data_IF_122885208786
#
_entry.id   IF_122885208786
#
_cell.length_a   1.000
_cell.length_b   1.000
_cell.length_c   1.000
_cell.angle_alpha   90.00
_cell.angle_beta   90.00
_cell.angle_gamma   90.00
#
_symmetry.space_group_name_H-M   'P 1'
#
loop_
_entity.id
_entity.type
_entity.pdbx_description
1 polymer ?
#
# COMPACT_ATOMS: atom_id res chain seq x y z
N UNK A 1 -81.19 9.11 -29.84
CA UNK A 1 -79.99 8.43 -30.26
C UNK A 1 -78.57 9.46 -28.73
N UNK A 2 -79.25 9.18 -27.41
CA UNK A 2 -79.10 9.55 -26.87
C UNK A 2 -78.40 9.00 -25.29
N UNK A 3 -78.29 7.89 -25.02
CA UNK A 3 -77.54 7.33 -24.00
C UNK A 3 -76.57 6.29 -24.31
N UNK A 4 -75.75 6.51 -24.93
CA UNK A 4 -74.16 5.82 -24.94
C UNK A 4 -73.23 6.60 -24.38
N UNK A 5 -73.07 7.92 -24.43
CA UNK A 5 -71.60 9.01 -24.12
C UNK A 5 -71.93 8.92 -21.94
N UNK A 6 -72.63 8.38 -21.64
CA UNK A 6 -72.42 9.24 -20.16
C UNK A 6 -72.22 7.71 -19.27
N UNK A 7 -72.03 6.41 -19.79
CA UNK A 7 -71.76 4.71 -19.49
C UNK A 7 -70.21 4.75 -19.10
N UNK A 8 -69.85 5.46 -20.66
CA UNK A 8 -68.24 5.52 -20.69
C UNK A 8 -67.53 6.41 -20.07
N UNK A 9 -67.96 7.18 -19.99
CA UNK A 9 -67.07 8.65 -19.48
C UNK A 9 -66.74 8.03 -17.44
N UNK A 10 -68.27 7.58 -17.04
CA UNK A 10 -67.69 7.32 -15.98
C UNK A 10 -67.34 5.89 -15.58
N UNK A 11 -66.79 5.08 -16.74
CA UNK A 11 -65.80 4.03 -16.52
C UNK A 11 -64.27 3.94 -16.89
N UNK A 12 -64.36 5.69 -17.35
CA UNK A 12 -63.26 5.85 -17.16
C UNK A 12 -62.40 6.49 -16.09
N UNK A 13 -63.00 7.63 -15.43
CA UNK A 13 -62.84 8.31 -13.90
C UNK A 13 -62.33 7.34 -12.79
N UNK A 14 -62.56 5.83 -12.71
CA UNK A 14 -62.92 4.75 -11.41
C UNK A 14 -61.77 4.37 -12.17
N UNK A 15 -61.06 4.07 -12.93
CA UNK A 15 -60.06 3.67 -13.15
C UNK A 15 -58.65 4.66 -13.14
N UNK A 16 -58.47 6.24 -13.31
CA UNK A 16 -57.02 6.96 -12.85
C UNK A 16 -56.76 6.98 -11.27
N UNK A 17 -58.45 6.60 -10.37
CA UNK A 17 -58.52 6.89 -9.04
C UNK A 17 -57.93 6.05 -7.88
N UNK A 18 -57.55 4.61 -8.88
CA UNK A 18 -57.13 3.30 -8.20
C UNK A 18 -55.40 3.41 -8.29
N UNK A 19 -55.09 3.78 -9.11
CA UNK A 19 -53.35 3.69 -9.53
C UNK A 19 -52.82 4.38 -8.66
N UNK A 20 -53.36 5.63 -8.30
CA UNK A 20 -52.28 6.35 -7.29
C UNK A 20 -51.91 6.06 -5.79
N UNK A 21 -52.62 5.00 -5.26
CA UNK A 21 -51.80 4.41 -4.00
C UNK A 21 -50.76 3.45 -3.92
N UNK A 22 -50.65 3.02 -5.35
CA UNK A 22 -49.66 1.78 -5.43
C UNK A 22 -48.40 2.58 -5.75
N UNK A 23 -48.03 3.80 -6.55
CA UNK A 23 -47.04 4.42 -7.43
C UNK A 23 -46.34 5.47 -6.05
N UNK A 24 -47.09 5.52 -4.88
CA UNK A 24 -46.23 6.34 -3.81
C UNK A 24 -46.02 5.38 -2.45
N UNK A 25 -46.22 4.30 -2.87
CA UNK A 25 -45.99 3.55 -1.81
C UNK A 25 -44.43 2.67 -1.82
N UNK A 26 -44.41 2.48 -3.23
CA UNK A 26 -43.00 2.12 -4.05
C UNK A 26 -42.10 2.81 -4.57
N UNK A 27 -42.47 4.22 -4.60
CA UNK A 27 -41.50 5.31 -4.47
C UNK A 27 -40.89 5.57 -3.62
N UNK A 28 -41.32 5.56 -2.31
CA UNK A 28 -40.55 5.77 -1.32
C UNK A 28 -39.97 4.44 -0.54
N UNK A 29 -40.23 3.32 -0.81
CA UNK A 29 -39.20 2.19 -0.99
C UNK A 29 -38.42 2.31 -1.66
N UNK A 30 -37.49 2.34 -3.17
CA UNK A 30 -37.07 2.71 -4.21
C UNK A 30 -36.21 3.64 -3.76
N UNK A 31 -36.25 4.95 -3.47
CA UNK A 31 -35.85 5.70 -3.16
C UNK A 31 -35.04 6.09 -1.83
N UNK A 32 -35.87 4.97 -0.65
CA UNK A 32 -35.37 4.81 0.57
C UNK A 32 -33.62 4.01 0.26
N UNK A 33 -34.17 2.90 -0.63
CA UNK A 33 -33.59 1.45 -1.07
C UNK A 33 -32.07 2.31 -1.69
N UNK A 34 -32.15 3.24 -2.31
CA UNK A 34 -31.13 4.40 -3.61
C UNK A 34 -30.39 5.14 -2.29
N UNK A 35 -31.35 5.61 -0.99
CA UNK A 35 -30.16 6.66 -0.34
C UNK A 35 -29.89 5.60 0.66
N UNK A 36 -29.97 4.45 1.29
CA UNK A 36 -29.37 3.45 1.65
C UNK A 36 -28.02 2.26 0.84
N UNK A 37 -27.93 3.22 -0.68
CA UNK A 37 -26.90 2.33 -1.02
C UNK A 37 -25.78 3.16 -1.39
N UNK A 38 -26.20 4.59 -1.35
CA UNK A 38 -25.43 5.59 -1.50
C UNK A 38 -25.19 5.96 -0.20
N UNK A 39 -25.65 5.78 1.02
CA UNK A 39 -25.01 5.66 2.35
C UNK A 39 -24.70 5.01 2.91
N UNK A 40 -24.27 3.91 1.94
CA UNK A 40 -22.81 2.57 1.92
C UNK A 40 -21.89 3.38 1.16
N UNK A 41 -21.70 4.24 0.59
CA UNK A 41 -20.78 4.52 -1.04
C UNK A 41 -19.72 5.54 -0.41
N UNK A 42 -19.45 5.95 0.77
CA UNK A 42 -18.79 6.87 1.37
C UNK A 42 -18.70 6.89 2.87
N UNK A 43 -17.67 5.80 3.04
CA UNK A 43 -16.90 6.79 3.86
C UNK A 43 -15.61 5.12 3.38
N UNK A 44 -15.17 5.08 2.91
CA UNK A 44 -13.83 3.90 2.44
C UNK A 44 -13.10 5.15 3.41
N UNK A 45 -12.95 4.58 4.67
CA UNK A 45 -11.35 5.33 5.35
C UNK A 45 -10.33 4.39 4.77
N UNK A 46 -9.76 5.53 3.64
CA UNK A 46 -8.67 4.66 3.64
C UNK A 46 -7.93 4.98 4.50
N UNK A 47 -7.10 4.01 5.16
CA UNK A 47 -6.43 4.02 6.30
C UNK A 47 -5.07 4.98 6.16
N UNK A 48 -4.77 6.09 6.53
CA UNK A 48 -3.97 6.99 6.15
C UNK A 48 -2.30 6.53 6.64
N UNK A 49 -2.29 5.44 6.85
CA UNK A 49 -1.25 4.53 6.78
C UNK A 49 -1.16 3.53 5.75
N UNK A 50 -1.83 3.16 5.01
CA UNK A 50 -1.86 2.43 3.58
C UNK A 50 -1.89 3.25 2.41
N UNK A 51 -1.04 3.78 2.58
CA UNK A 51 0.03 4.61 0.96
C UNK A 51 0.07 3.06 0.69
N UNK A 52 -0.88 2.93 -0.58
CA UNK A 52 -0.39 1.84 -1.28
C UNK A 52 0.98 2.35 -2.23
N UNK A 53 1.33 0.51 -2.53
CA UNK A 53 2.81 1.02 -3.25
C UNK A 53 2.51 1.52 -4.64
N UNK A 54 3.58 2.57 -4.72
CA UNK A 54 3.03 3.29 -5.93
C UNK A 54 3.43 1.94 -7.27
N UNK A 55 2.83 2.65 -8.20
CA UNK A 55 2.36 1.72 -9.44
C UNK A 55 4.22 1.64 -10.15
N UNK A 56 4.41 0.48 -10.00
CA UNK A 56 5.87 -0.05 -10.97
C UNK A 56 5.53 0.24 -12.43
N UNK A 57 6.54 0.64 -12.97
CA UNK A 57 6.78 1.04 -14.72
C UNK A 57 6.28 -0.67 -15.27
N UNK A 58 6.45 -1.61 -14.60
CA UNK A 58 5.98 -2.94 -15.44
C UNK A 58 4.30 -2.91 -15.10
N UNK A 59 3.53 -2.34 -13.85
CA UNK A 59 1.92 -2.44 -13.84
C UNK A 59 1.60 -1.76 -14.74
N UNK A 60 2.24 0.09 -14.80
CA UNK A 60 1.88 0.33 -16.24
C UNK A 60 1.79 -0.09 -17.92
N UNK A 61 2.86 -0.92 -17.69
CA UNK A 61 3.20 -1.85 -19.08
C UNK A 61 2.22 -2.46 -19.14
N UNK A 62 2.11 -3.56 -18.04
CA UNK A 62 0.69 -4.65 -17.91
C UNK A 62 -0.22 -4.02 -18.08
N UNK A 63 -1.37 -3.03 -17.66
CA UNK A 63 -2.27 -2.74 -18.19
C UNK A 63 -2.40 -2.02 -19.79
N UNK A 64 -1.04 -1.16 -19.68
CA UNK A 64 -0.98 -0.44 -21.78
C UNK A 64 -1.61 -2.07 -22.56
N UNK A 65 -2.57 -1.09 -23.47
CA UNK A 65 -2.82 -2.14 -24.41
C UNK A 65 -1.54 -2.11 -25.68
N UNK A 66 -1.06 -0.89 -25.68
CA UNK A 66 -0.05 -0.55 -26.30
C UNK A 66 1.24 -0.27 -25.81
N UNK A 67 2.48 -0.50 -26.26
CA UNK A 67 3.51 0.06 -25.79
C UNK A 67 5.24 0.38 -26.63
N UNK A 68 5.55 1.42 -26.37
CA UNK A 68 6.45 2.11 -28.00
C UNK A 68 7.22 2.22 -27.42
N UNK A 69 8.59 2.07 -28.61
CA UNK A 69 9.36 2.72 -28.46
C UNK A 69 9.88 3.93 -29.56
N UNK A 70 9.45 5.22 -29.20
CA UNK A 70 9.67 6.15 -30.68
C UNK A 70 10.86 7.23 -30.75
N UNK A 71 10.78 7.94 -31.04
CA UNK A 71 11.80 9.08 -31.89
C UNK A 71 10.79 10.32 -32.02
N UNK A 72 11.39 11.63 -31.46
CA UNK A 72 10.29 12.36 -31.53
C UNK A 72 10.88 13.41 -32.69
N UNK A 73 10.52 13.73 -33.59
CA UNK A 73 10.35 14.35 -34.67
C UNK A 73 10.24 16.28 -34.40
N UNK A 74 10.26 16.45 -33.32
CA UNK A 74 9.93 18.28 -32.85
C UNK A 74 8.39 18.09 -33.02
N UNK A 75 7.90 19.34 -31.85
CA UNK A 75 6.29 19.98 -32.26
C UNK A 75 6.18 20.36 -33.98
N UNK A 76 5.07 19.95 -34.68
CA UNK A 76 4.46 20.09 -35.85
C UNK A 76 3.79 21.18 -35.97
N UNK A 77 3.09 22.73 -36.48
CA UNK A 77 2.01 22.83 -36.79
C UNK A 77 0.97 22.52 -37.67
N UNK A 78 -0.13 22.07 -37.51
CA UNK A 78 -1.19 22.00 -38.57
C UNK A 78 -1.53 23.36 -39.19
N UNK A 79 -2.23 23.19 -40.63
CA UNK A 79 -2.55 24.35 -40.96
C UNK A 79 -3.82 24.88 -40.50
N UNK A 80 -4.48 24.00 -39.85
CA UNK A 80 -5.59 25.00 -38.81
C UNK A 80 -5.22 25.51 -37.17
N UNK A 81 -4.01 25.57 -37.40
CA UNK A 81 -3.33 25.99 -36.13
C UNK A 81 -2.68 25.02 -35.10
N UNK A 82 -3.62 23.80 -34.88
CA UNK A 82 -3.30 23.00 -33.66
C UNK A 82 -1.92 22.56 -34.21
N UNK A 83 -1.29 22.60 -32.70
CA UNK A 83 0.44 21.95 -32.13
C UNK A 83 0.20 20.46 -31.84
N UNK A 84 0.91 19.50 -32.73
CA UNK A 84 0.86 18.30 -32.00
C UNK A 84 2.52 17.88 -32.46
N UNK A 85 2.74 16.83 -31.53
CA UNK A 85 4.13 16.16 -31.51
C UNK A 85 4.30 15.16 -32.60
N UNK A 86 5.19 15.34 -33.15
CA UNK A 86 5.15 14.17 -34.34
C UNK A 86 6.49 13.04 -33.77
N UNK A 87 6.08 11.92 -33.85
CA UNK A 87 6.60 10.78 -33.56
C UNK A 87 7.27 9.60 -33.88
N UNK A 88 8.01 9.11 -34.53
CA UNK A 88 8.87 7.88 -35.11
C UNK A 88 8.70 6.99 -34.84
N UNK A 89 7.93 5.74 -34.62
CA UNK A 89 7.89 4.58 -33.99
C UNK A 89 9.01 3.91 -34.32
N UNK A 90 10.13 3.15 -33.56
CA UNK A 90 11.10 2.60 -33.59
C UNK A 90 10.82 1.15 -33.23
N UNK A 91 10.58 0.87 -32.34
CA UNK A 91 9.71 -0.58 -32.09
C UNK A 91 8.50 -0.48 -31.40
N UNK A 92 7.63 -1.50 -31.52
CA UNK A 92 6.31 -2.06 -30.77
C UNK A 92 6.79 -3.17 -29.60
N UNK A 93 6.83 -2.31 -28.71
CA UNK A 93 6.93 -3.37 -27.65
C UNK A 93 5.66 -4.23 -27.20
N UNK A 94 4.51 -3.76 -27.09
CA UNK A 94 3.21 -4.22 -26.30
C UNK A 94 2.53 -4.25 -27.92
N UNK A 95 1.29 -4.67 -28.00
CA UNK A 95 0.31 -4.23 -29.26
C UNK A 95 0.06 -5.95 -30.36
N UNK A 96 0.96 -6.24 -30.26
CA UNK A 96 0.43 -7.25 -30.85
C UNK A 96 1.38 -6.59 -32.55
N UNK A 97 1.01 -7.59 -33.97
CA UNK A 97 1.48 -7.86 -35.08
C UNK A 97 0.29 -6.61 -35.85
N UNK A 98 -0.60 -6.24 -34.61
CA UNK A 98 -2.07 -5.22 -35.51
C UNK A 98 -1.17 -3.92 -35.50
N UNK A 99 -0.49 -3.38 -35.09
CA UNK A 99 -0.21 -2.21 -34.99
C UNK A 99 1.18 -1.61 -35.74
N UNK A 100 0.72 -1.28 -37.20
CA UNK A 100 0.93 -0.87 -38.17
C UNK A 100 1.69 0.74 -38.38
N UNK A 101 1.81 1.06 -37.70
CA UNK A 101 1.49 2.99 -37.30
C UNK A 101 3.00 3.17 -37.54
N UNK A 102 3.67 3.76 -38.29
CA UNK A 102 4.88 4.04 -38.35
C UNK A 102 5.50 5.34 -37.54
N UNK A 103 4.28 6.34 -38.00
CA UNK A 103 4.41 8.23 -37.22
C UNK A 103 2.83 8.15 -36.53
N UNK A 104 3.13 9.00 -35.59
CA UNK A 104 2.36 8.86 -34.54
C UNK A 104 2.57 10.30 -34.27
N UNK A 105 1.26 11.18 -34.31
CA UNK A 105 0.95 12.55 -33.88
C UNK A 105 -0.04 12.55 -32.60
N UNK A 106 0.71 13.65 -32.03
CA UNK A 106 -0.03 13.38 -30.40
C UNK A 106 -0.23 14.87 -30.18
N UNK A 107 -1.90 15.52 -29.43
CA UNK A 107 -1.78 16.76 -29.64
C UNK A 107 -0.32 17.58 -28.45
N UNK A 108 -0.06 18.61 -28.94
CA UNK A 108 0.96 19.48 -28.19
C UNK A 108 0.54 19.75 -26.23
N UNK A 109 -0.52 19.45 -26.19
CA UNK A 109 -1.45 19.98 -24.59
C UNK A 109 -0.95 18.33 -24.07
N UNK A 110 -0.34 17.20 -24.60
CA UNK A 110 -0.25 15.91 -23.84
C UNK A 110 0.84 15.89 -24.20
N UNK A 111 1.82 17.18 -24.20
CA UNK A 111 3.45 16.91 -23.72
C UNK A 111 3.88 18.31 -23.24
N UNK A 112 2.71 19.15 -22.69
CA UNK A 112 2.88 20.08 -22.24
C UNK A 112 2.27 20.28 -21.18
N UNK A 113 2.50 19.84 -19.65
CA UNK A 113 2.01 20.20 -18.48
C UNK A 113 2.61 19.69 -17.18
N UNK A 114 2.96 20.58 -16.79
CA UNK A 114 3.02 20.80 -15.26
C UNK A 114 1.79 20.16 -14.65
N UNK A 115 2.42 19.47 -14.15
CA UNK A 115 1.20 18.27 -13.06
C UNK A 115 0.06 19.17 -13.00
N UNK A 116 -1.34 19.07 -13.08
CA UNK A 116 -2.38 20.05 -12.47
C UNK A 116 -2.87 18.68 -11.01
N UNK A 117 -2.08 19.19 -10.01
CA UNK A 117 -2.23 18.64 -8.46
C UNK A 117 -1.15 18.66 -8.03
N UNK A 118 0.01 19.04 -7.72
CA UNK A 118 0.96 19.44 -6.83
C UNK A 118 0.93 21.08 -6.40
N UNK A 119 -0.15 21.13 -5.32
CA UNK A 119 -0.42 22.03 -4.40
C UNK A 119 0.90 21.93 -3.30
N UNK A 120 2.19 21.44 -3.87
CA UNK A 120 3.32 22.00 -2.64
C UNK A 120 3.50 23.10 -2.45
N UNK A 121 3.52 22.47 -1.37
CA UNK A 121 3.93 24.27 -0.23
C UNK A 121 5.09 25.62 -1.38
N UNK A 122 4.96 27.11 -1.07
CA UNK A 122 5.68 27.98 -1.92
C UNK A 122 7.78 27.77 -1.74
N UNK A 123 7.58 26.28 -0.50
CA UNK A 123 9.02 26.21 0.23
C UNK A 123 10.18 25.56 -0.60
N UNK A 124 9.30 24.62 -2.04
CA UNK A 124 9.88 23.77 -2.49
C UNK A 124 9.98 24.19 -4.04
N UNK A 125 10.19 25.09 -4.18
CA UNK A 125 9.85 25.65 -5.56
C UNK A 125 11.60 26.02 -6.09
N UNK A 126 12.66 25.18 -5.92
CA UNK A 126 14.44 25.24 -5.75
C UNK A 126 14.34 24.06 -6.35
N UNK A 127 13.79 22.62 -6.88
CA UNK A 127 14.47 21.77 -6.98
C UNK A 127 13.45 21.89 -8.66
N UNK A 128 13.89 21.88 -10.12
CA UNK A 128 13.79 21.42 -11.30
C UNK A 128 13.55 19.94 -11.35
N UNK A 129 12.42 19.45 -11.72
CA UNK A 129 11.50 18.45 -11.73
C UNK A 129 11.98 18.41 -13.25
N UNK A 130 13.01 16.95 -13.67
CA UNK A 130 13.80 17.25 -15.17
C UNK A 130 12.34 16.32 -15.88
N UNK A 131 11.40 16.54 -15.54
CA UNK A 131 10.44 16.07 -16.48
C UNK A 131 10.46 17.17 -18.27
N UNK A 132 11.39 17.36 -18.44
CA UNK A 132 11.90 17.84 -19.19
C UNK A 132 11.64 17.50 -20.61
N UNK A 133 10.99 18.99 -21.21
CA UNK A 133 9.85 19.14 -22.94
C UNK A 133 10.43 18.20 -23.54
N UNK A 134 9.73 17.58 -24.37
CA UNK A 134 9.97 16.70 -25.60
C UNK A 134 11.21 16.86 -26.58
N UNK A 135 12.40 17.15 -26.68
CA UNK A 135 12.63 17.49 -27.97
C UNK A 135 12.70 17.04 -28.79
N UNK A 136 13.15 17.69 -30.66
CA UNK A 136 13.54 17.36 -31.68
C UNK A 136 14.85 15.97 -31.29
N UNK A 137 14.50 14.69 -31.85
CA UNK A 137 15.73 13.53 -31.70
C UNK A 137 15.86 12.94 -30.73
N UNK A 138 14.60 13.25 -29.41
CA UNK A 138 14.66 12.53 -28.02
C UNK A 138 14.35 10.94 -28.54
N UNK A 139 14.53 10.21 -27.90
CA UNK A 139 14.16 8.86 -27.62
C UNK A 139 12.54 8.42 -26.50
N UNK A 140 11.49 8.43 -26.87
CA UNK A 140 10.51 8.09 -26.06
C UNK A 140 10.03 6.92 -25.41
N UNK A 141 9.67 6.86 -24.30
CA UNK A 141 8.77 5.30 -24.12
C UNK A 141 7.24 5.92 -24.21
N UNK A 142 6.58 5.47 -24.54
CA UNK A 142 4.94 5.18 -25.06
C UNK A 142 4.37 4.38 -24.60
N UNK A 143 3.15 4.51 -23.38
CA UNK A 143 2.20 3.64 -23.15
C UNK A 143 0.95 4.29 -24.11
N UNK A 144 0.33 3.32 -24.40
CA UNK A 144 -1.51 3.27 -24.89
C UNK A 144 -2.34 2.40 -24.25
N UNK A 145 -3.63 3.08 -23.98
CA UNK A 145 -4.39 2.54 -22.94
C UNK A 145 -5.36 2.48 -23.72
N UNK A 146 -6.59 1.58 -23.56
CA UNK A 146 -7.85 1.17 -24.14
C UNK A 146 -7.96 0.25 -25.19
N UNK A 147 -9.13 -0.12 -25.11
CA UNK A 147 -9.25 -1.42 -26.51
C UNK A 147 -9.86 -1.04 -28.04
N UNK A 148 -10.77 -0.42 -27.92
CA UNK A 148 -11.00 0.08 -29.18
C UNK A 148 -10.74 1.70 -29.95
N UNK A 149 -10.69 2.50 -28.60
CA UNK A 149 -9.43 4.20 -29.50
C UNK A 149 -8.62 3.85 -28.36
N UNK A 150 -7.59 3.63 -28.90
CA UNK A 150 -5.91 3.85 -28.19
C UNK A 150 -5.86 5.69 -27.19
N UNK A 151 -5.90 5.47 -26.04
CA UNK A 151 -5.30 6.95 -25.46
C UNK A 151 -4.50 6.80 -24.79
N UNK A 152 -3.18 7.57 -25.63
CA UNK A 152 -1.83 7.62 -24.95
C UNK A 152 -1.64 8.52 -24.26
N UNK A 153 -0.55 8.34 -22.99
CA UNK A 153 0.11 8.69 -21.93
C UNK A 153 0.81 9.88 -22.45
N UNK A 154 1.29 10.50 -21.57
CA UNK A 154 2.78 11.66 -21.90
C UNK A 154 4.07 10.60 -22.43
N UNK A 155 4.77 11.08 -23.42
CA UNK A 155 5.76 10.56 -23.59
C UNK A 155 6.86 10.92 -22.54
N UNK A 156 7.48 9.87 -22.19
CA UNK A 156 8.59 9.48 -21.04
C UNK A 156 9.76 9.42 -21.79
N UNK A 157 10.48 10.58 -21.84
CA UNK A 157 11.94 10.81 -22.27
C UNK A 157 12.63 9.79 -21.87
N UNK A 158 13.68 9.03 -22.24
CA UNK A 158 14.58 7.58 -21.51
C UNK A 158 15.67 7.75 -22.57
N UNK A 159 16.77 7.29 -21.81
CA UNK A 159 18.43 7.03 -21.57
C UNK A 159 18.08 6.12 -22.74
N UNK A 160 19.65 5.61 -23.55
CA UNK A 160 19.76 3.87 -23.67
C UNK A 160 19.80 3.47 -22.60
N UNK A 161 19.95 3.99 -21.42
CA UNK A 161 20.04 2.52 -20.31
C UNK A 161 18.44 2.37 -20.01
N UNK A 162 17.40 3.55 -19.94
CA UNK A 162 16.15 3.19 -19.84
C UNK A 162 15.21 2.27 -21.02
N UNK A 163 15.99 2.93 -22.24
CA UNK A 163 15.20 1.77 -23.50
C UNK A 163 15.76 0.52 -22.81
N UNK A 164 16.87 -0.04 -22.71
CA UNK A 164 17.25 -1.44 -22.36
C UNK A 164 16.69 -1.70 -21.37
N UNK A 165 16.17 -1.05 -19.98
CA UNK A 165 15.60 -1.47 -19.01
C UNK A 165 14.08 -1.63 -19.46
N UNK A 166 13.35 -0.77 -19.92
CA UNK A 166 12.50 -0.85 -20.31
C UNK A 166 11.39 -2.01 -21.65
N UNK A 167 12.82 -1.99 -22.31
CA UNK A 167 12.08 -3.37 -23.14
C UNK A 167 12.48 -4.81 -22.51
N UNK A 168 13.29 -4.77 -21.78
CA UNK A 168 12.99 -5.97 -20.36
C UNK A 168 12.10 -6.79 -19.99
N UNK A 169 11.14 -5.61 -19.55
CA UNK A 169 9.93 -5.97 -19.19
C UNK A 169 8.78 -7.11 -19.32
N UNK A 170 8.75 -6.96 -21.16
CA UNK A 170 8.52 -7.82 -22.15
C UNK A 170 8.51 -9.10 -21.40
N UNK A 171 9.51 -9.43 -21.16
CA UNK A 171 9.78 -10.98 -21.16
C UNK A 171 10.24 -11.82 -19.79
N UNK A 172 9.12 -10.79 -18.76
CA UNK A 172 9.80 -10.99 -17.18
C UNK A 172 8.36 -11.54 -16.58
N UNK A 173 8.36 -12.63 -15.82
CA UNK A 173 7.22 -13.03 -15.34
C UNK A 173 6.51 -12.43 -14.32
N UNK A 174 4.85 -12.33 -14.30
CA UNK A 174 4.18 -11.83 -13.09
C UNK A 174 4.38 -11.29 -11.94
N UNK A 175 5.76 -12.47 -11.18
CA UNK A 175 5.71 -12.69 -9.84
C UNK A 175 6.48 -13.39 -9.63
N UNK A 176 7.77 -13.36 -8.58
CA UNK A 176 8.65 -14.19 -7.80
C UNK A 176 10.22 -14.22 -8.18
N UNK A 177 11.00 -14.69 -7.51
CA UNK A 177 12.68 -14.85 -7.75
C UNK A 177 13.18 -14.33 -9.13
N UNK A 178 12.57 -15.20 -10.65
CA UNK A 178 13.31 -14.81 -11.84
C UNK A 178 12.95 -13.51 -12.08
N UNK A 179 11.52 -12.90 -11.70
CA UNK A 179 11.20 -11.36 -12.04
C UNK A 179 11.83 -10.36 -11.31
N UNK A 180 12.81 -10.58 -9.63
CA UNK A 180 13.48 -9.83 -9.02
C UNK A 180 14.88 -10.13 -9.40
N UNK A 181 15.14 -11.03 -10.16
CA UNK A 181 16.86 -11.10 -10.53
C UNK A 181 17.01 -10.38 -11.71
N UNK A 182 15.63 -10.06 -12.56
CA UNK A 182 16.05 -8.66 -13.55
C UNK A 182 16.04 -7.49 -12.99
N UNK A 183 15.39 -6.79 -12.10
CA UNK A 183 15.61 -5.35 -11.07
C UNK A 183 16.54 -5.66 -10.04
N UNK A 184 16.95 -6.48 -9.21
CA UNK A 184 18.04 -6.44 -8.59
C UNK A 184 19.02 -5.73 -8.77
N UNK A 185 20.38 -5.76 -10.57
CA UNK A 185 21.22 -5.04 -10.49
C UNK A 185 21.06 -3.21 -10.36
N UNK A 186 19.01 -3.27 -11.13
CA UNK A 186 18.62 -1.77 -11.14
C UNK A 186 18.57 -1.23 -9.75
N UNK A 187 18.31 -1.70 -8.71
CA UNK A 187 18.61 -0.89 -7.23
C UNK A 187 20.18 0.08 -6.91
N UNK A 188 21.27 -0.11 -8.35
CA UNK A 188 22.00 0.76 -7.97
C UNK A 188 22.62 1.65 -8.74
N UNK A 189 21.24 1.64 -9.98
CA UNK A 189 21.25 2.38 -10.77
C UNK A 189 21.82 3.90 -10.78
N UNK A 190 22.29 4.69 -11.49
CA UNK A 190 22.50 6.27 -11.34
C UNK A 190 21.40 7.24 -11.67
N UNK A 191 20.88 6.48 -12.57
CA UNK A 191 19.01 7.38 -12.95
C UNK A 191 17.91 7.11 -12.03
N UNK A 192 17.46 7.76 -11.36
CA UNK A 192 16.47 7.98 -10.60
C UNK A 192 15.28 7.08 -11.28
N UNK A 193 14.50 7.48 -11.88
CA UNK A 193 13.76 6.51 -12.97
C UNK A 193 13.36 4.63 -12.85
N UNK A 194 15.16 4.58 -13.28
CA UNK A 194 15.62 2.72 -12.92
C UNK A 194 15.33 1.94 -11.34
N UNK A 195 16.25 3.49 -10.55
CA UNK A 195 16.52 2.85 -9.82
C UNK A 195 15.42 2.44 -8.44
N UNK A 196 14.43 3.71 -8.53
CA UNK A 196 13.26 4.12 -8.27
C UNK A 196 11.89 2.75 -8.31
N UNK A 197 12.03 2.74 -9.89
CA UNK A 197 11.16 1.55 -10.48
C UNK A 197 11.77 0.08 -9.80
N UNK A 198 12.88 0.08 -9.91
CA UNK A 198 13.43 -1.41 -9.69
C UNK A 198 13.81 -1.62 -7.74
N UNK A 199 13.63 -0.21 -7.48
CA UNK A 199 12.73 -0.15 -5.62
C UNK A 199 11.20 -0.94 -5.56
N UNK A 200 10.48 0.12 -6.48
CA UNK A 200 8.98 -0.41 -6.05
C UNK A 200 9.12 -2.13 -6.86
N UNK A 201 9.61 -2.75 -7.29
CA UNK A 201 9.57 -3.75 -7.74
C UNK A 201 9.72 -4.73 -6.40
N UNK A 202 10.76 -4.55 -5.83
CA UNK A 202 11.23 -5.35 -4.79
C UNK A 202 10.25 -4.99 -3.45
N UNK A 203 9.37 -3.72 -3.21
CA UNK A 203 8.45 -3.02 -2.36
C UNK A 203 7.29 -3.88 -2.45
N UNK A 204 6.70 -4.47 -3.62
CA UNK A 204 5.81 -4.67 -4.12
C UNK A 204 5.95 -6.95 -3.70
N UNK A 205 7.15 -7.06 -3.88
CA UNK A 205 7.13 -8.39 -4.41
C UNK A 205 7.30 -9.26 -2.69
N UNK A 206 6.80 -10.73 -2.37
CA UNK A 206 6.49 -11.22 -1.27
C UNK A 206 8.33 -11.43 -0.62
N UNK A 207 8.32 -11.43 0.59
CA UNK A 207 10.03 -11.70 1.47
C UNK A 207 10.49 -13.36 0.65
N UNK A 208 9.77 -14.23 0.82
CA UNK A 208 9.86 -15.33 0.07
C UNK A 208 10.47 -15.62 -1.02
N UNK A 209 10.08 -14.58 -2.38
CA UNK A 209 10.56 -14.45 -3.57
C UNK A 209 12.14 -13.49 -3.60
N UNK A 210 12.20 -12.40 -2.59
CA UNK A 210 13.54 -11.64 -1.84
C UNK A 210 14.38 -13.05 -1.29
N UNK A 211 13.85 -13.44 -0.60
CA UNK A 211 14.82 -14.62 -0.07
C UNK A 211 15.48 -15.78 -0.96
N UNK A 212 14.32 -15.97 -2.16
CA UNK A 212 15.03 -16.77 -3.17
C UNK A 212 16.54 -16.30 -4.15
N UNK A 213 16.58 -14.78 -3.60
CA UNK A 213 17.93 -13.97 -4.32
C UNK A 213 19.06 -13.88 -3.21
N UNK A 214 18.74 -14.71 -2.05
CA UNK A 214 20.14 -14.24 -1.01
C UNK A 214 21.62 -14.11 -1.54
N UNK A 215 21.70 -15.57 -2.57
CA UNK A 215 23.07 -15.50 -3.08
C UNK A 215 23.42 -14.75 -4.05
N UNK A 216 22.52 -14.13 -4.79
CA UNK A 216 23.18 -13.11 -5.93
C UNK A 216 23.30 -12.05 -5.33
N UNK A 217 22.57 -11.52 -3.67
CA UNK A 217 22.69 -10.16 -3.25
C UNK A 217 24.20 -9.76 -2.80
N UNK A 218 24.48 -8.39 -3.40
CA UNK A 218 25.95 -7.50 -2.70
C UNK A 218 25.51 -7.22 -1.70
N UNK A 219 26.04 -7.93 -0.16
CA UNK A 219 26.05 -7.43 0.95
C UNK A 219 26.99 -6.94 1.08
N UNK A 220 28.10 -6.25 0.38
CA UNK A 220 28.92 -5.30 0.79
C UNK A 220 28.26 -3.61 0.32
N UNK A 221 27.44 -4.34 -0.68
CA UNK A 221 26.77 -2.90 -1.45
C UNK A 221 25.59 -2.17 -0.15
N UNK A 222 25.00 -3.65 0.09
CA UNK A 222 24.11 -3.40 1.37
C UNK A 222 24.16 -2.62 2.16
N UNK A 223 25.70 -2.96 3.05
CA UNK A 223 26.73 -2.62 4.57
C UNK A 223 26.92 -1.44 3.95
N UNK A 224 27.50 -0.99 2.77
CA UNK A 224 27.88 0.54 2.63
C UNK A 224 26.53 1.47 2.35
N UNK A 225 25.24 1.01 1.50
CA UNK A 225 23.74 1.73 1.67
C UNK A 225 23.38 2.23 3.32
N UNK A 226 23.58 0.93 3.62
CA UNK A 226 23.00 1.16 5.03
C UNK A 226 23.87 2.38 6.10
N UNK A 227 25.10 2.36 5.92
CA UNK A 227 26.43 3.00 6.45
C UNK A 227 26.22 5.00 5.68
N UNK A 228 25.38 5.11 4.87
CA UNK A 228 25.79 6.16 4.19
C UNK A 228 24.34 6.82 4.82
N UNK A 229 24.65 8.16 5.62
CA UNK A 229 23.04 8.85 5.25
C UNK A 229 21.93 9.46 4.74
N UNK A 230 22.85 9.64 3.37
CA UNK A 230 22.15 10.26 2.22
C UNK A 230 21.22 9.32 1.71
N UNK A 231 20.83 8.11 2.14
CA UNK A 231 19.92 7.20 1.57
C UNK A 231 18.71 7.07 1.74
N UNK A 232 17.75 7.43 0.97
CA UNK A 232 16.35 7.80 1.54
C UNK A 232 15.95 6.92 2.27
N UNK A 233 15.19 6.81 3.37
CA UNK A 233 14.63 6.39 4.34
C UNK A 233 13.87 5.01 3.59
N UNK A 234 13.03 5.39 2.56
CA UNK A 234 12.25 3.86 2.04
C UNK A 234 13.73 2.77 1.56
N UNK A 235 14.77 3.48 0.91
CA UNK A 235 15.67 2.96 0.40
C UNK A 235 16.27 1.99 1.58
N UNK A 236 16.66 2.70 2.60
CA UNK A 236 17.05 2.11 3.85
C UNK A 236 16.61 0.66 4.17
N UNK A 237 15.12 1.21 4.19
CA UNK A 237 14.42 -0.22 4.84
C UNK A 237 14.56 -1.62 4.08
N UNK A 238 14.48 -1.05 2.50
CA UNK A 238 15.14 -2.17 1.49
C UNK A 238 16.61 -2.65 1.71
N UNK A 239 17.02 -1.63 2.22
CA UNK A 239 18.73 -2.38 2.71
C UNK A 239 18.65 -2.93 3.74
N UNK A 240 17.58 -2.93 4.77
CA UNK A 240 17.52 -3.99 5.80
C UNK A 240 17.00 -5.00 5.45
N UNK A 241 16.01 -5.24 4.61
CA UNK A 241 15.04 -6.50 4.35
C UNK A 241 16.74 -7.30 3.77
N UNK A 242 17.22 -6.54 2.65
CA UNK A 242 17.78 -7.22 2.05
C UNK A 242 19.30 -7.68 3.03
N UNK A 243 19.72 -7.56 3.82
CA UNK A 243 20.48 -7.66 4.66
C UNK A 243 20.31 -8.34 5.90
N UNK A 244 19.20 -8.66 6.32
CA UNK A 244 18.31 -10.34 6.37
C UNK A 244 18.36 -10.83 5.85
N UNK A 245 18.36 -11.55 4.48
CA UNK A 245 18.89 -12.67 3.64
C UNK A 245 20.10 -12.47 3.48
N UNK A 246 20.92 -11.47 3.36
CA UNK A 246 22.32 -12.16 2.35
C UNK A 246 23.27 -11.75 3.96
N UNK A 247 23.33 -11.23 5.34
CA UNK A 247 23.65 -11.01 6.29
C UNK A 247 24.21 -12.26 6.60
N UNK A 248 24.70 -11.85 8.12
CA UNK A 248 25.63 -13.54 8.78
C UNK A 248 25.15 -12.50 10.25
N UNK A 249 25.72 -13.01 11.25
CA UNK A 249 25.43 -12.64 12.74
C UNK A 249 26.69 -11.50 13.23
N UNK A 250 27.92 -11.36 12.50
CA UNK A 250 28.64 -10.30 12.20
C UNK A 250 28.09 -8.52 12.12
N UNK A 251 26.68 -9.06 11.13
CA UNK A 251 26.01 -7.36 11.00
C UNK A 251 25.46 -7.03 11.48
N UNK A 252 25.01 -7.85 12.77
CA UNK A 252 23.68 -7.45 13.78
C UNK A 252 24.58 -6.35 14.67
N UNK A 253 25.87 -5.72 14.37
CA UNK A 253 26.56 -4.77 15.02
C UNK A 253 25.95 -3.52 14.21
N UNK A 254 25.32 -3.53 12.86
CA UNK A 254 25.16 -2.72 11.97
C UNK A 254 23.89 -1.90 12.81
N UNK A 255 23.11 -2.51 13.84
CA UNK A 255 21.81 -1.70 14.52
C UNK A 255 22.49 -1.18 15.51
N UNK A 256 23.10 -1.59 16.12
CA UNK A 256 24.23 -0.74 16.94
C UNK A 256 24.63 0.45 16.64
N UNK A 257 25.05 0.93 15.49
CA UNK A 257 25.62 1.92 15.10
C UNK A 257 24.49 2.72 14.02
N UNK A 258 23.42 1.98 13.37
CA UNK A 258 22.11 3.08 13.31
C UNK A 258 21.48 3.51 14.00
N UNK A 259 21.09 2.65 15.65
CA UNK A 259 20.76 3.35 16.74
C UNK A 259 21.98 4.34 17.59
N UNK A 260 22.96 4.42 17.35
CA UNK A 260 24.23 5.47 17.82
C UNK A 260 24.01 6.47 16.95
N UNK A 261 24.17 6.21 15.69
CA UNK A 261 23.91 7.85 14.97
C UNK A 261 22.84 8.20 14.85
N UNK A 262 21.38 7.93 14.96
CA UNK A 262 20.27 8.07 15.86
C UNK A 262 20.28 9.12 16.61
N UNK A 263 21.09 8.70 17.78
CA UNK A 263 21.30 9.69 19.05
C UNK A 263 22.15 10.81 18.88
N UNK A 264 23.14 10.81 17.88
CA UNK A 264 23.86 12.03 17.45
C UNK A 264 23.33 13.01 16.34
N UNK A 265 22.33 12.44 15.34
CA UNK A 265 21.42 13.13 14.57
C UNK A 265 20.53 12.96 14.54
N UNK A 266 19.15 13.41 15.22
CA UNK A 266 18.01 13.51 14.97
C UNK A 266 17.24 13.41 14.17
N UNK A 267 17.40 13.72 13.27
CA UNK A 267 17.20 13.97 11.58
C UNK A 267 17.37 12.26 11.15
N UNK A 268 18.51 11.85 11.17
CA UNK A 268 18.51 9.96 11.05
C UNK A 268 17.41 9.19 11.55
N UNK A 269 16.97 9.35 10.17
CA UNK A 269 15.72 8.31 10.27
C UNK A 269 16.36 7.25 10.10
N UNK A 270 16.13 5.71 11.07
CA UNK A 270 16.93 4.41 11.01
C UNK A 270 16.14 3.55 9.98
N UNK A 271 14.50 3.98 10.09
CA UNK A 271 13.88 2.49 9.43
C UNK A 271 13.65 1.77 10.59
N UNK A 272 13.34 2.20 11.54
CA UNK A 272 13.36 0.82 12.93
C UNK A 272 12.86 -0.48 13.07
N UNK A 273 11.50 -0.15 11.96
CA UNK A 273 11.08 -1.63 12.04
C UNK A 273 11.68 -2.38 11.18
N UNK A 274 12.02 -1.89 10.16
CA UNK A 274 13.11 -2.93 9.40
C UNK A 274 14.37 -3.42 9.70
N UNK A 275 15.17 -2.38 10.63
CA UNK A 275 16.17 -2.56 11.03
C UNK A 275 15.79 -3.74 12.81
N UNK A 276 14.86 -3.37 13.41
CA UNK A 276 14.51 -4.53 14.26
C UNK A 276 14.43 -5.94 13.40
N UNK A 277 13.31 -5.61 12.56
CA UNK A 277 13.48 -7.25 11.68
C UNK A 277 14.55 -7.74 11.49
N UNK A 278 15.87 -7.27 10.75
CA UNK A 278 17.14 -7.62 10.42
C UNK A 278 17.54 -7.65 11.32
N UNK A 279 17.86 -7.16 12.34
CA UNK A 279 18.45 -7.87 13.82
C UNK A 279 18.18 -9.02 14.09
N UNK A 280 16.74 -9.27 14.41
CA UNK A 280 16.33 -10.87 14.71
C UNK A 280 16.46 -11.86 13.67
N UNK A 281 16.31 -11.20 12.62
CA UNK A 281 16.89 -12.06 11.64
C UNK A 281 18.57 -12.92 12.06
N UNK A 282 19.49 -11.88 11.88
CA UNK A 282 21.05 -12.37 11.92
C UNK A 282 20.76 -12.76 13.73
N UNK A 283 20.14 -12.30 14.96
CA UNK A 283 20.71 -12.37 16.19
C UNK A 283 19.43 -13.24 17.02
N UNK A 284 18.53 -13.97 16.13
CA UNK A 284 17.28 -14.85 16.57
C UNK A 284 16.52 -14.63 17.88
N UNK A 285 15.98 -15.27 18.69
CA UNK A 285 15.75 -15.32 20.50
C UNK A 285 16.65 -14.19 21.41
N UNK A 286 17.80 -14.04 20.80
CA UNK A 286 18.77 -13.61 21.96
C UNK A 286 18.52 -11.89 21.50
N UNK A 287 18.76 -11.57 20.23
CA UNK A 287 17.83 -10.55 19.71
C UNK A 287 16.94 -9.97 20.28
N UNK A 288 15.13 -10.43 20.43
CA UNK A 288 14.11 -10.74 20.45
C UNK A 288 14.17 -10.29 22.29
N UNK A 289 15.02 -10.95 23.07
CA UNK A 289 15.43 -10.58 24.73
C UNK A 289 15.81 -9.22 24.35
N UNK A 290 16.26 -8.65 23.80
CA UNK A 290 16.72 -7.18 23.69
C UNK A 290 15.86 -6.15 23.52
N UNK A 291 15.33 -6.64 22.44
CA UNK A 291 13.92 -6.09 22.00
C UNK A 291 12.80 -5.77 22.90
N UNK A 292 12.24 -7.01 23.46
CA UNK A 292 11.51 -6.85 24.76
C UNK A 292 11.88 -5.44 26.12
N UNK A 293 13.07 -5.49 26.15
CA UNK A 293 13.62 -4.48 27.27
C UNK A 293 14.07 -3.20 26.83
N UNK A 294 14.28 -2.65 25.47
CA UNK A 294 14.44 -1.50 24.75
C UNK A 294 13.21 -1.03 24.20
N UNK A 295 12.42 -1.60 23.60
CA UNK A 295 11.39 -1.32 22.95
C UNK A 295 9.63 -1.96 23.24
N UNK A 296 10.14 -3.07 24.00
CA UNK A 296 8.61 -3.42 24.05
C UNK A 296 8.08 -3.16 25.77
N UNK A 297 8.79 -2.26 26.81
CA UNK A 297 8.77 -1.71 28.17
C UNK A 297 9.03 -0.36 28.10
N UNK A 298 8.19 0.04 29.19
CA UNK A 298 8.68 1.37 29.74
C UNK A 298 7.77 2.38 28.99
N UNK A 299 8.11 3.30 28.72
CA UNK A 299 8.01 4.83 28.22
C UNK A 299 8.20 3.95 26.43
N UNK A 300 9.07 3.52 26.00
CA UNK A 300 9.14 2.94 24.59
C UNK A 300 8.10 2.13 24.18
N UNK A 301 7.47 1.74 25.15
CA UNK A 301 6.65 0.60 24.45
C UNK A 301 4.52 1.23 23.72
N UNK A 302 5.02 2.51 24.40
CA UNK A 302 3.81 3.89 23.99
C UNK A 302 3.98 4.42 23.15
N UNK A 303 5.62 4.63 22.48
CA UNK A 303 5.97 5.67 21.71
C UNK A 303 6.00 4.72 20.19
N UNK A 304 6.47 5.70 19.44
CA UNK A 304 6.64 4.95 17.69
C UNK A 304 7.71 4.00 17.89
N UNK A 305 8.62 3.84 18.64
CA UNK A 305 9.60 2.56 18.88
C UNK A 305 9.31 1.65 18.88
N UNK A 306 8.29 1.94 20.11
CA UNK A 306 7.29 0.48 20.06
C UNK A 306 6.63 0.14 18.83
N UNK A 307 5.70 0.74 18.63
CA UNK A 307 4.93 0.69 17.66
C UNK A 307 6.12 0.25 15.71
N UNK A 308 7.12 0.45 15.84
CA UNK A 308 8.19 -0.03 14.96
C UNK A 308 8.47 -1.43 15.10
N UNK A 309 8.59 -1.83 16.83
CA UNK A 309 9.20 -3.33 17.42
C UNK A 309 8.16 -4.25 17.09
N UNK A 310 6.67 -3.60 17.54
CA UNK A 310 5.61 -4.56 16.95
C UNK A 310 6.01 -4.67 15.58
N UNK A 311 5.50 -4.08 14.89
CA UNK A 311 5.44 -4.30 13.58
C UNK A 311 6.47 -5.07 12.80
N UNK A 312 7.99 -5.34 13.50
CA UNK A 312 8.64 -6.33 12.91
C UNK A 312 8.30 -7.54 13.55
N UNK A 313 7.92 -7.75 14.92
CA UNK A 313 7.51 -9.11 15.62
C UNK A 313 6.41 -9.75 14.39
N UNK A 314 5.49 -8.80 13.85
CA UNK A 314 4.09 -8.83 13.37
C UNK A 314 4.83 -9.47 11.99
N UNK A 315 6.17 -9.09 11.16
CA UNK A 315 6.38 -9.65 10.26
C UNK A 315 7.15 -10.90 10.22
N UNK A 316 7.57 -10.59 11.18
CA UNK A 316 8.43 -12.27 11.53
C UNK A 316 7.57 -13.64 11.77
N UNK A 317 6.42 -13.36 12.58
CA UNK A 317 5.08 -14.07 13.38
C UNK A 317 4.50 -14.51 11.63
N UNK A 318 4.81 -13.71 11.03
CA UNK A 318 3.49 -13.74 9.61
C UNK A 318 4.85 -14.59 7.93
N UNK A 319 5.79 -14.40 8.21
CA UNK A 319 6.56 -14.20 6.80
C UNK A 319 7.96 -15.02 6.92
N UNK A 320 8.65 -14.62 7.97
CA UNK A 320 9.98 -14.66 8.06
C UNK A 320 9.88 -16.45 9.00
N UNK A 321 9.53 -16.32 10.32
CA UNK A 321 9.37 -17.68 10.81
C UNK A 321 10.86 -17.98 11.59
N UNK A 322 12.19 -17.13 11.61
CA UNK A 322 13.18 -17.46 12.39
C UNK A 322 12.86 -17.61 14.17
N UNK A 323 11.91 -17.18 14.02
CA UNK A 323 11.56 -17.37 15.63
C UNK A 323 9.73 -17.45 16.19
N UNK A 324 9.76 -18.95 17.02
CA UNK A 324 8.50 -19.53 16.70
C UNK A 324 7.44 -18.82 17.02
N UNK A 325 6.44 -18.74 16.58
CA UNK A 325 4.89 -17.73 16.76
C UNK A 325 4.84 -18.02 18.03
N UNK A 326 4.73 -18.60 19.22
CA UNK A 326 3.89 -18.38 20.52
C UNK A 326 5.21 -17.84 21.36
N UNK A 327 6.82 -17.65 20.57
CA UNK A 327 7.97 -16.82 21.33
C UNK A 327 7.43 -15.48 20.97
N UNK A 328 7.41 -14.88 19.82
CA UNK A 328 6.64 -13.84 19.61
C UNK A 328 5.14 -13.61 19.69
N UNK A 329 4.33 -14.45 20.42
CA UNK A 329 3.18 -14.04 21.14
C UNK A 329 3.13 -13.45 22.10
N UNK A 330 4.24 -14.56 23.05
CA UNK A 330 4.68 -13.92 24.86
C UNK A 330 5.32 -12.55 24.36
N UNK A 331 6.21 -11.86 23.61
CA UNK A 331 6.82 -11.12 23.57
C UNK A 331 5.78 -9.30 23.04
N UNK A 332 4.98 -9.53 22.55
CA UNK A 332 3.62 -8.98 22.06
C UNK A 332 2.99 -9.06 23.61
N UNK A 333 2.35 -10.06 24.12
CA UNK A 333 1.77 -10.63 25.10
C UNK A 333 2.37 -9.01 26.29
N UNK A 334 3.57 -8.38 26.49
CA UNK A 334 3.71 -7.61 27.39
C UNK A 334 2.99 -6.16 27.19
N UNK A 335 2.55 -5.86 26.07
CA UNK A 335 2.51 -4.63 25.71
C UNK A 335 0.54 -4.51 26.31
N UNK A 336 0.61 -5.84 26.80
CA UNK A 336 -1.24 -5.87 27.02
C UNK A 336 -0.87 -4.62 29.01
N UNK A 337 0.61 -4.67 29.41
CA UNK A 337 0.33 -4.04 30.38
C UNK A 337 0.01 -2.95 29.90
N UNK A 338 0.30 -1.92 28.87
CA UNK A 338 0.31 -0.97 28.86
C UNK A 338 -1.42 -0.57 28.20
N UNK A 339 -2.03 -0.27 28.74
CA UNK A 339 -3.18 0.35 27.96
C UNK A 339 -3.58 0.71 26.61
N UNK A 340 -2.72 2.06 26.71
CA UNK A 340 -2.60 2.86 25.28
C UNK A 340 -2.13 2.38 24.36
N UNK A 341 -1.30 1.31 24.40
CA UNK A 341 -0.55 0.26 23.40
C UNK A 341 -1.32 -0.82 23.18
N UNK A 342 -2.06 -1.49 23.92
CA UNK A 342 -2.55 -3.21 24.30
C UNK A 342 -3.21 -3.34 22.71
N UNK A 343 -4.42 -2.22 22.09
CA UNK A 343 -5.04 -2.86 21.36
C UNK A 343 -3.80 -2.83 19.83
N UNK A 344 -2.51 -2.31 19.83
CA UNK A 344 -1.79 -2.30 18.80
C UNK A 344 -1.51 -4.02 18.76
N UNK A 345 -1.60 -4.68 19.60
CA UNK A 345 -1.15 -6.43 19.88
C UNK A 345 -2.02 -7.18 19.48
N UNK A 346 -3.63 -6.69 20.31
CA UNK A 346 -4.26 -7.84 20.86
C UNK A 346 -4.93 -8.91 19.33
N UNK A 347 -4.79 -8.07 17.95
CA UNK A 347 -5.21 -8.70 16.99
C UNK A 347 -4.10 -9.99 16.74
N UNK A 348 -2.89 -9.48 16.78
CA UNK A 348 -2.12 -10.51 16.29
C UNK A 348 -1.72 -11.56 17.35
N UNK A 349 -2.12 -11.13 18.53
CA UNK A 349 -2.71 -12.47 19.64
C UNK A 349 -3.65 -13.16 19.23
N UNK A 350 -4.69 -12.85 18.60
CA UNK A 350 -5.74 -13.69 18.34
C UNK A 350 -5.85 -14.30 16.84
N UNK A 351 -5.15 -13.53 16.23
CA UNK A 351 -4.50 -14.48 14.72
C UNK A 351 -4.03 -15.39 15.30
N UNK A 352 -2.72 -15.25 16.02
CA UNK A 352 -1.82 -16.28 16.42
C UNK A 352 -2.06 -17.29 17.38
N UNK A 353 -3.72 -16.86 17.86
CA UNK A 353 -4.36 -18.02 18.29
C UNK A 353 -4.16 -18.21 20.16
N UNK A 354 -3.55 -16.93 21.23
CA UNK A 354 -3.09 -17.01 22.06
C UNK A 354 -4.06 -16.77 22.95
N UNK A 355 -4.89 -17.61 23.35
CA UNK A 355 -5.77 -17.57 24.34
C UNK A 355 -5.91 -17.39 25.36
N UNK A 356 -4.43 -17.26 26.13
CA UNK A 356 -4.09 -17.42 27.46
C UNK A 356 -4.32 -15.79 28.31
N UNK A 357 -5.00 -14.87 27.49
CA UNK A 357 -5.39 -13.53 28.13
C UNK A 357 -6.98 -13.22 28.06
N UNK A 358 -7.37 -14.32 27.79
CA UNK A 358 -9.06 -13.76 28.07
C UNK A 358 -9.21 -12.74 28.95
N UNK A 359 -8.97 -13.27 30.93
CA UNK A 359 -9.22 -12.29 31.50
C UNK A 359 -8.87 -10.88 31.44
N UNK A 360 -7.33 -10.72 31.35
CA UNK A 360 -6.63 -9.50 30.86
C UNK A 360 -7.78 -8.91 29.79
N UNK A 361 -8.11 -9.09 28.76
CA UNK A 361 -8.82 -8.15 27.78
C UNK A 361 -10.15 -7.81 28.62
N UNK A 362 -10.74 -8.73 29.45
CA UNK A 362 -12.01 -7.98 30.07
C UNK A 362 -11.58 -6.99 31.10
N UNK A 363 -10.32 -7.24 31.50
CA UNK A 363 -9.78 -5.85 32.28
C UNK A 363 -9.65 -4.39 31.82
N UNK A 364 -8.72 -4.68 30.34
CA UNK A 364 -8.56 -4.30 29.38
C UNK A 364 -9.69 -2.74 28.89
N UNK A 365 -10.71 -3.86 28.80
CA UNK A 365 -11.85 -3.17 28.44
C UNK A 365 -12.19 -2.47 29.17
N UNK A 366 -12.20 -2.58 30.46
CA UNK A 366 -13.23 -2.18 31.77
C UNK A 366 -12.40 -0.88 32.55
N UNK A 367 -10.92 -1.15 31.55
CA UNK A 367 -9.60 0.27 32.16
C UNK A 367 -9.87 1.11 30.28
N UNK A 368 -10.30 0.99 29.57
CA UNK A 368 -10.42 1.79 28.86
C UNK A 368 -10.67 3.32 28.89
N UNK A 369 -10.13 4.25 28.33
CA UNK A 369 -10.57 5.39 28.69
C UNK A 369 -11.27 6.35 27.07
N UNK A 370 -11.66 7.40 27.03
CA UNK A 370 -11.53 8.62 25.42
C UNK A 370 -10.51 8.24 25.19
N UNK A 371 -9.40 7.98 25.41
CA UNK A 371 -8.16 7.93 24.79
C UNK A 371 -7.76 6.71 24.17
N UNK A 372 -8.41 5.80 24.37
CA UNK A 372 -8.22 4.26 23.74
C UNK A 372 -9.01 4.09 23.26
N UNK A 373 -9.76 4.68 22.20
CA UNK A 373 -10.87 4.18 21.67
C UNK A 373 -11.24 3.21 20.58
N UNK A 374 -9.63 2.37 20.27
CA UNK A 374 -9.51 1.30 19.40
C UNK A 374 -9.83 -0.24 19.96
N UNK A 375 -9.32 0.03 21.63
CA UNK A 375 -9.27 -1.01 22.80
C UNK A 375 -10.30 -1.94 23.11
N UNK A 376 -11.58 -0.68 23.30
CA UNK A 376 -13.14 -2.29 23.65
C UNK A 376 -12.98 -2.52 22.09
N UNK A 377 -13.05 -2.08 21.07
CA UNK A 377 -13.12 -3.23 19.85
C UNK A 377 -12.27 -3.96 19.57
N UNK A 378 -11.08 -3.75 19.74
CA UNK A 378 -10.14 -4.89 19.90
C UNK A 378 -10.27 -6.34 20.75
N UNK A 379 -10.81 -5.71 21.93
CA UNK A 379 -10.67 -6.91 23.09
C UNK A 379 -12.19 -7.77 22.56
N UNK A 380 -13.53 -7.45 21.67
CA UNK A 380 -14.77 -7.83 21.73
C UNK A 380 -14.44 -8.66 20.48
N UNK A 381 -13.38 -8.34 19.35
CA UNK A 381 -12.68 -9.01 18.39
C UNK A 381 -12.05 -10.35 18.85
N UNK A 382 -11.20 -9.81 19.77
CA UNK A 382 -10.60 -10.98 20.27
C UNK A 382 -11.38 -12.17 20.73
N UNK A 383 -12.20 -11.96 22.05
CA UNK A 383 -12.94 -12.78 22.50
C UNK A 383 -13.91 -13.63 21.45
N UNK A 384 -14.37 -12.62 20.58
CA UNK A 384 -15.39 -13.24 19.40
C UNK A 384 -14.72 -14.60 18.59
N UNK A 385 -13.11 -14.43 18.35
CA UNK A 385 -12.51 -14.96 17.68
C UNK A 385 -12.34 -16.20 18.80
N UNK A 386 -12.08 -16.55 19.96
CA UNK A 386 -11.59 -17.37 21.25
C UNK A 386 -12.61 -18.23 21.20
N UNK A 387 -12.72 -19.84 20.62
CA UNK A 387 -13.75 -20.72 20.68
C UNK A 387 -14.48 -21.16 22.16
N UNK A 388 -13.62 -20.88 22.97
CA UNK A 388 -14.17 -21.53 24.03
C UNK A 388 -15.44 -20.82 25.26
N UNK A 389 -15.74 -21.40 25.76
CA UNK A 389 -17.50 -21.45 26.09
C UNK A 389 -17.21 -19.82 27.02
N UNK A 390 -16.08 -19.35 28.00
CA UNK A 390 -15.83 -18.41 28.76
C UNK A 390 -15.82 -17.66 28.34
N UNK A 391 -15.06 -17.29 26.92
CA UNK A 391 -14.93 -16.36 26.17
C UNK A 391 -16.68 -15.26 25.78
N UNK A 392 -17.59 -16.08 25.34
CA UNK A 392 -18.93 -15.91 25.07
C UNK A 392 -19.28 -15.30 26.13
N UNK A 393 -19.46 -16.20 27.42
CA UNK A 393 -19.50 -15.42 28.72
C UNK A 393 -19.01 -14.45 28.82
N UNK A 394 -17.78 -14.31 29.10
CA UNK A 394 -17.19 -12.76 28.91
C UNK A 394 -17.85 -11.91 28.06
N UNK A 395 -17.95 -11.82 26.92
CA UNK A 395 -18.18 -10.70 26.15
C UNK A 395 -20.36 -10.23 26.25
N UNK A 396 -20.79 -11.52 26.88
CA UNK A 396 -22.43 -11.05 27.29
C UNK A 396 -21.99 -10.12 28.91
N UNK A 397 -21.05 -10.32 29.47
CA UNK A 397 -20.74 -9.65 31.02
C UNK A 397 -20.51 -8.32 30.20
N UNK A 398 -19.71 -7.84 29.24
CA UNK A 398 -19.11 -6.62 28.45
C UNK A 398 -20.29 -5.95 27.88
N UNK A 399 -21.52 -6.88 27.04
CA UNK A 399 -22.55 -6.33 26.71
C UNK A 399 -23.26 -5.43 27.90
N UNK A 400 -23.24 -5.83 29.06
CA UNK A 400 -24.43 -5.37 30.34
C UNK A 400 -23.36 -3.73 30.56
N UNK A 401 -22.04 -3.65 30.19
CA UNK A 401 -21.50 -2.57 30.36
C UNK A 401 -21.27 -1.45 29.10
N UNK A 402 -21.26 -2.18 27.93
CA UNK A 402 -21.29 -1.26 26.78
C UNK A 402 -21.99 -1.99 25.11
N UNK A 403 -23.24 -2.09 25.58
CA UNK A 403 -24.03 -2.82 24.95
C UNK A 403 -23.81 -2.04 23.46
N UNK A 404 -23.51 -0.95 23.21
CA UNK A 404 -23.18 -0.24 21.90
C UNK A 404 -22.12 -0.88 21.21
N UNK A 405 -21.07 -0.81 22.29
CA UNK A 405 -19.45 -1.21 21.33
C UNK A 405 -19.79 -2.91 20.99
N UNK A 406 -20.36 -3.64 21.59
CA UNK A 406 -20.19 -4.84 21.41
C UNK A 406 -21.59 -5.17 20.15
N UNK A 407 -22.62 -4.46 20.39
CA UNK A 407 -23.84 -4.36 19.13
C UNK A 407 -22.61 -4.20 17.75
N UNK A 408 -22.11 -3.27 17.81
CA UNK A 408 -21.00 -3.04 16.47
C UNK A 408 -20.48 -3.72 15.92
N UNK A 409 -19.44 -4.33 17.02
CA UNK A 409 -18.36 -5.29 16.52
C UNK A 409 -19.03 -6.87 16.16
N UNK A 410 -19.94 -6.92 17.15
CA UNK A 410 -20.89 -8.21 16.07
C UNK A 410 -21.44 -8.23 14.83
N UNK A 411 -22.04 -6.99 14.38
CA UNK A 411 -22.21 -6.42 13.31
C UNK A 411 -21.62 -6.26 12.50
N UNK A 412 -20.11 -6.01 12.61
CA UNK A 412 -18.98 -6.01 11.83
C UNK A 412 -18.32 -7.81 11.22
N UNK A 413 -18.64 -7.53 10.06
CA UNK A 413 -17.76 -9.17 9.51
C UNK A 413 -16.68 -8.74 9.03
N UNK A 414 -16.00 -7.71 9.51
CA UNK A 414 -14.58 -7.18 9.73
C UNK A 414 -13.87 -7.37 9.82
N UNK A 415 -13.30 -9.00 10.65
CA UNK A 415 -11.93 -8.98 11.47
C UNK A 415 -11.41 -7.77 11.12
N UNK A 416 -10.85 -6.51 12.16
CA UNK A 416 -9.66 -5.96 11.65
C UNK A 416 -8.23 -6.66 11.56
N UNK A 417 -8.09 -6.77 10.33
CA UNK A 417 -6.66 -7.56 10.49
C UNK A 417 -5.74 -6.32 10.78
N UNK A 418 -4.97 -6.63 12.15
CA UNK A 418 -3.99 -5.55 12.21
C UNK A 418 -3.60 -5.00 11.15
N UNK A 419 -3.11 -3.91 10.70
CA UNK A 419 -2.51 -3.78 9.51
C UNK A 419 -1.68 -4.70 9.12
N UNK A 420 -1.67 -5.17 8.13
CA UNK A 420 -0.76 -5.65 7.40
C UNK A 420 0.74 -5.15 7.68
N UNK A 421 1.45 -5.92 8.59
CA UNK A 421 2.89 -5.21 8.53
C UNK A 421 3.90 -5.18 6.93
N UNK A 422 3.52 -4.03 6.15
CA UNK A 422 4.07 -3.60 4.78
C UNK A 422 5.79 -4.00 5.00
N UNK A 423 6.25 -4.79 4.58
CA UNK A 423 7.71 -4.85 4.96
C UNK A 423 8.05 -3.46 4.51
N UNK A 424 7.96 -2.84 3.62
CA UNK A 424 8.87 -1.82 2.84
C UNK A 424 7.49 -0.87 2.73
N UNK A 425 7.11 0.22 2.99
CA UNK A 425 6.19 1.42 2.51
C UNK A 425 6.89 1.74 1.96
N UNK A 426 5.91 2.13 0.72
CA UNK A 426 6.10 2.97 -0.53
C UNK A 426 6.96 4.48 -0.18
N UNK A 427 7.79 5.10 -0.96
CA UNK A 427 8.27 6.07 -1.31
C UNK A 427 7.32 6.76 -0.45
N UNK A 428 7.73 7.84 0.78
CA UNK A 428 6.89 8.77 0.79
C UNK A 428 6.50 10.02 0.11
N UNK A 429 5.66 10.61 -0.26
CA UNK A 429 5.18 11.51 -1.65
C UNK A 429 5.54 12.79 -0.47
N UNK A 430 6.70 13.42 -0.92
CA UNK A 430 7.36 14.16 0.10
C UNK A 430 5.80 15.66 0.01
N UNK A 431 5.16 15.86 0.92
CA UNK A 431 4.13 16.97 1.04
C UNK A 431 4.47 18.18 0.86
#
# INVERSE_FOLDING_TARGET
>A
MATSGVREWNRQRARHHALWPVLKRNGFRFVLLQLLLIAWSTVAIACPFCTSVPRTLSDDFDDAAVALLAKSQGLHQAADGSSHLQLSVLAVVKGGESFTQKVLRLPAASVSATSPQDESDPADADQPSDAGEVRNGDIVWLLGFGDQQIQWDQPLVISAAGQAYLTGLKRLPEAGVKRLEYFLPYLKHSEELIARDAYNEFADASLESIAGLSDQMDRQWVIASLRNPDVPLHHRRLCWSLLSQCGNDQDAQLFDQALARRGLDPNYQVGLDAAISCYLCLGGEAALGRVEREFLSGESAMSSDGFAAVQALRVHGTDLHVIPRPRLAAALSRMLRYPEAADLVISDLARWQDWSHVDRMVELFKRSTAQTPLLKPAVIQYLKACPGPVAKQRIEALRAIDPVTVKRVEASLLFTPGAAGVPVPPPDIEE
#
